data_IF_643300917476
#
_entry.id   IF_643300917476
#
_cell.length_a   1.000
_cell.length_b   1.000
_cell.length_c   1.000
_cell.angle_alpha   90.00
_cell.angle_beta   90.00
_cell.angle_gamma   90.00
#
_symmetry.space_group_name_H-M   'P 1'
#
loop_
_entity.id
_entity.type
_entity.pdbx_description
1 polymer ?
#
# COMPACT_ATOMS: atom_id res chain seq x y z
N UNK A 1 42.18 -5.28 49.89
CA UNK A 1 43.00 -6.56 49.26
C UNK A 1 42.69 -6.41 47.48
N UNK A 2 43.32 -5.89 46.84
CA UNK A 2 43.05 -5.57 45.58
C UNK A 2 44.28 -7.06 44.69
N UNK A 3 43.00 -7.77 43.92
CA UNK A 3 43.54 -9.25 43.77
C UNK A 3 44.14 -8.77 41.94
N UNK A 4 45.01 -9.03 42.44
CA UNK A 4 46.38 -8.74 41.44
C UNK A 4 46.55 -9.44 40.14
N UNK A 5 45.70 -10.74 40.15
CA UNK A 5 45.35 -11.34 39.02
C UNK A 5 44.68 -10.73 37.87
N UNK A 6 43.93 -9.54 38.98
CA UNK A 6 42.59 -9.38 37.86
C UNK A 6 43.21 -7.93 36.86
N UNK A 7 44.27 -7.50 37.57
CA UNK A 7 44.89 -6.48 36.56
C UNK A 7 45.54 -6.69 35.69
N UNK A 8 46.39 -8.08 36.05
CA UNK A 8 47.43 -8.51 34.75
C UNK A 8 46.02 -9.13 33.49
N UNK A 9 44.80 -9.27 33.98
CA UNK A 9 43.97 -9.57 33.08
C UNK A 9 43.45 -8.99 31.98
N UNK A 10 43.32 -7.76 32.85
CA UNK A 10 42.71 -6.79 31.82
C UNK A 10 43.85 -5.89 31.39
N UNK A 11 44.62 -5.76 31.20
CA UNK A 11 46.26 -5.91 31.00
C UNK A 11 46.41 -6.39 29.04
N UNK A 12 45.95 -7.49 29.71
CA UNK A 12 46.06 -8.23 28.47
C UNK A 12 45.14 -8.26 27.63
N UNK A 13 43.72 -8.19 28.22
CA UNK A 13 42.72 -7.85 27.25
C UNK A 13 42.96 -6.72 26.25
N UNK A 14 43.64 -5.65 26.64
CA UNK A 14 43.54 -4.15 26.23
C UNK A 14 44.50 -4.20 24.95
N UNK A 15 45.55 -5.16 25.43
CA UNK A 15 46.51 -5.60 24.47
C UNK A 15 46.09 -5.99 23.43
N UNK A 16 45.74 -7.00 23.13
CA UNK A 16 44.78 -7.58 22.28
C UNK A 16 44.05 -6.91 21.35
N UNK A 17 42.94 -6.25 22.49
CA UNK A 17 41.97 -5.28 21.70
C UNK A 17 43.20 -4.01 20.63
N UNK A 18 43.72 -3.50 21.56
CA UNK A 18 44.94 -2.51 20.37
C UNK A 18 45.74 -3.44 19.15
N UNK A 19 45.64 -4.73 19.17
CA UNK A 19 46.49 -5.73 18.17
C UNK A 19 45.63 -4.89 17.23
N UNK A 20 44.39 -6.05 17.53
CA UNK A 20 43.36 -6.73 16.82
C UNK A 20 42.94 -5.32 16.06
N UNK A 21 42.42 -3.90 16.29
CA UNK A 21 42.16 -2.86 16.23
C UNK A 21 42.79 -2.09 14.86
N UNK A 22 44.11 -2.75 15.52
CA UNK A 22 45.05 -1.91 14.21
C UNK A 22 45.22 -2.74 12.94
N UNK A 23 45.50 -3.91 12.99
CA UNK A 23 45.46 -4.75 12.31
C UNK A 23 43.98 -4.59 10.91
N UNK A 24 42.64 -4.52 11.99
CA UNK A 24 41.54 -4.61 10.89
C UNK A 24 41.44 -3.09 10.58
N UNK A 25 42.35 -1.81 10.54
CA UNK A 25 42.57 -0.51 10.35
C UNK A 25 43.44 -0.81 8.45
N UNK A 26 44.35 -1.36 9.25
CA UNK A 26 45.43 -1.56 7.77
C UNK A 26 45.15 -2.51 6.86
N UNK A 27 44.10 -3.33 7.18
CA UNK A 27 43.34 -4.23 5.96
C UNK A 27 42.30 -3.20 5.42
N UNK A 28 41.69 -2.48 5.73
CA UNK A 28 40.79 -1.37 5.57
C UNK A 28 41.05 -0.74 4.71
N UNK A 29 42.64 -0.01 5.12
CA UNK A 29 43.49 0.55 3.94
C UNK A 29 44.28 0.42 3.23
N UNK A 30 44.64 -1.18 3.00
CA UNK A 30 44.61 -1.75 1.64
C UNK A 30 43.82 -1.91 0.60
N UNK A 31 42.92 -2.05 0.93
CA UNK A 31 41.63 -2.64 0.52
C UNK A 31 41.20 -1.45 -0.64
N UNK A 32 41.58 -0.42 0.12
CA UNK A 32 40.41 1.10 -0.31
C UNK A 32 41.19 1.37 -1.24
N UNK A 33 42.98 1.45 -0.91
CA UNK A 33 44.19 1.64 -1.35
C UNK A 33 43.60 1.14 -2.78
N UNK A 34 43.44 -0.62 -2.90
CA UNK A 34 43.76 -1.20 -4.35
C UNK A 34 42.41 -0.52 -5.04
N UNK A 35 41.46 -0.76 -4.52
CA UNK A 35 40.13 -0.35 -5.31
C UNK A 35 39.83 1.63 -6.17
N UNK A 36 40.88 2.19 -5.25
CA UNK A 36 40.68 3.72 -5.47
C UNK A 36 41.44 3.92 -6.24
N UNK A 37 42.37 3.28 -7.09
CA UNK A 37 44.07 3.96 -7.67
C UNK A 37 43.85 3.50 -9.75
N UNK A 38 42.56 2.14 -9.64
CA UNK A 38 43.11 1.35 -10.77
C UNK A 38 42.03 1.91 -12.23
N UNK A 39 42.10 3.31 -11.82
CA UNK A 39 41.18 3.34 -13.40
C UNK A 39 41.15 5.25 -13.63
N UNK A 40 42.16 5.60 -13.55
CA UNK A 40 42.57 6.55 -14.55
C UNK A 40 43.21 6.27 -15.55
N UNK A 41 43.10 5.78 -16.45
CA UNK A 41 44.15 5.72 -17.96
C UNK A 41 43.66 7.23 -18.57
N UNK A 42 44.47 7.87 -18.76
CA UNK A 42 43.92 9.38 -18.87
C UNK A 42 43.95 9.23 -20.72
N UNK A 43 44.12 8.41 -21.52
CA UNK A 43 44.46 8.44 -23.10
C UNK A 43 43.75 8.01 -23.78
N UNK A 44 42.05 7.96 -23.86
CA UNK A 44 41.19 7.24 -24.77
C UNK A 44 40.19 8.57 -24.63
N UNK A 45 40.35 9.31 -26.05
CA UNK A 45 39.23 10.21 -26.73
C UNK A 45 38.48 11.14 -25.79
N UNK A 46 38.13 12.82 -25.90
CA UNK A 46 37.21 13.41 -25.32
C UNK A 46 35.74 13.05 -25.84
N UNK A 47 35.24 11.75 -26.40
CA UNK A 47 34.19 11.87 -27.18
C UNK A 47 32.93 10.78 -26.57
N UNK A 48 33.17 10.03 -25.74
CA UNK A 48 32.40 9.18 -25.50
C UNK A 48 31.85 8.60 -23.45
N UNK A 49 31.56 9.77 -23.02
CA UNK A 49 31.00 9.56 -21.68
C UNK A 49 30.13 10.32 -22.05
N UNK A 50 28.99 10.39 -23.03
CA UNK A 50 27.93 10.50 -23.30
C UNK A 50 27.11 9.47 -22.05
N UNK A 51 26.90 9.76 -20.46
CA UNK A 51 26.28 8.91 -19.51
C UNK A 51 25.59 8.07 -20.20
N UNK A 52 25.99 6.52 -20.32
CA UNK A 52 25.49 5.30 -20.51
C UNK A 52 23.90 5.28 -19.59
N UNK A 53 23.69 6.10 -18.45
CA UNK A 53 22.39 6.37 -17.69
C UNK A 53 21.10 7.00 -18.81
N UNK A 54 21.81 7.41 -19.71
CA UNK A 54 20.47 8.55 -20.62
C UNK A 54 19.74 7.52 -21.40
N UNK A 55 20.36 6.23 -22.23
CA UNK A 55 19.67 4.92 -22.45
C UNK A 55 18.88 4.67 -21.61
N UNK A 56 18.63 4.59 -20.45
CA UNK A 56 17.87 2.98 -19.81
C UNK A 56 16.34 3.61 -19.44
N UNK A 57 15.60 2.67 -20.00
CA UNK A 57 14.06 2.55 -20.47
C UNK A 57 13.85 1.96 -19.27
N UNK A 58 12.43 2.54 -18.16
CA UNK A 58 12.16 1.92 -17.19
C UNK A 58 10.61 2.00 -17.29
N UNK A 59 10.00 0.54 -16.73
CA UNK A 59 9.01 0.10 -17.06
C UNK A 59 7.90 0.89 -16.22
N UNK A 60 6.56 0.65 -15.97
CA UNK A 60 6.09 1.42 -15.16
C UNK A 60 6.58 0.99 -13.57
N UNK A 61 6.39 -0.48 -13.28
CA UNK A 61 6.57 -0.63 -12.29
C UNK A 61 8.09 -0.72 -11.45
N UNK A 62 8.97 -0.46 -11.92
CA UNK A 62 10.38 0.34 -11.93
C UNK A 62 10.42 1.69 -11.74
N UNK A 63 9.74 2.72 -12.53
CA UNK A 63 9.15 3.98 -11.92
C UNK A 63 7.98 4.13 -10.67
N UNK A 64 7.18 2.82 -10.47
CA UNK A 64 6.33 3.14 -9.34
C UNK A 64 7.22 2.84 -7.79
N UNK A 65 8.40 2.17 -7.88
CA UNK A 65 9.23 1.59 -6.95
C UNK A 65 9.80 2.54 -6.82
N UNK A 66 10.85 3.33 -8.20
CA UNK A 66 11.71 4.89 -7.45
C UNK A 66 10.93 5.37 -7.52
N UNK A 67 9.49 5.98 -6.98
CA UNK A 67 9.03 7.14 -6.77
C UNK A 67 8.49 7.05 -5.60
N UNK A 68 8.35 5.43 -5.35
CA UNK A 68 7.35 5.31 -3.87
C UNK A 68 6.26 5.43 -4.46
N UNK A 69 5.70 4.99 -5.26
CA UNK A 69 3.75 5.54 -5.25
C UNK A 69 3.52 4.15 -6.33
N UNK A 70 1.94 3.88 -6.18
CA UNK A 70 1.38 2.52 -6.55
C UNK A 70 1.68 3.22 -8.20
N UNK A 71 1.18 1.58 -8.92
CA UNK A 71 1.52 1.72 -10.36
C UNK A 71 0.29 2.20 -10.85
N UNK A 72 -0.91 2.24 -10.03
CA UNK A 72 -2.25 3.06 -10.66
C UNK A 72 -1.86 4.13 -10.91
N UNK A 73 -1.07 5.05 -10.01
CA UNK A 73 -0.60 5.97 -9.86
C UNK A 73 -0.08 6.85 -10.65
N UNK A 74 1.12 5.79 -11.20
CA UNK A 74 1.77 5.94 -12.14
C UNK A 74 1.21 5.79 -13.72
N UNK A 75 0.17 5.14 -13.79
CA UNK A 75 -0.54 4.84 -14.71
C UNK A 75 -1.50 6.24 -15.09
N UNK A 76 -2.24 6.63 -13.81
CA UNK A 76 -2.79 7.88 -13.92
C UNK A 76 -1.98 9.41 -14.48
N UNK A 77 -0.89 9.42 -14.27
CA UNK A 77 -0.16 10.34 -14.11
C UNK A 77 0.05 10.28 -15.89
N UNK A 78 0.85 9.59 -16.06
CA UNK A 78 1.28 8.88 -17.61
C UNK A 78 -0.64 8.78 -18.47
N UNK A 79 -1.20 8.53 -18.22
CA UNK A 79 -2.67 9.17 -19.11
C UNK A 79 -3.10 10.57 -18.80
N UNK A 80 -2.78 10.98 -17.84
CA UNK A 80 -3.26 12.71 -17.47
C UNK A 80 -2.14 13.48 -18.38
N UNK A 81 -0.98 12.76 -18.88
CA UNK A 81 0.16 13.35 -19.77
C UNK A 81 0.75 14.94 -19.05
N UNK A 82 0.63 14.07 -17.74
CA UNK A 82 1.78 14.60 -16.20
C UNK A 82 3.21 14.21 -16.07
N UNK A 83 3.24 12.68 -16.53
CA UNK A 83 4.71 12.14 -16.61
C UNK A 83 4.78 12.03 -18.04
N UNK A 84 6.66 12.02 -18.32
CA UNK A 84 7.05 12.72 -19.56
C UNK A 84 6.86 10.77 -19.77
N UNK A 85 6.34 10.30 -21.03
CA UNK A 85 6.58 8.92 -21.41
C UNK A 85 7.06 8.46 -22.84
N UNK A 86 7.81 7.64 -23.51
CA UNK A 86 7.52 7.15 -24.89
C UNK A 86 6.58 5.78 -24.96
N UNK A 87 6.08 5.79 -25.79
CA UNK A 87 5.16 4.57 -26.09
C UNK A 87 5.96 3.74 -27.18
N UNK A 88 6.66 2.45 -27.11
CA UNK A 88 6.99 1.31 -28.03
C UNK A 88 5.97 0.38 -28.59
N UNK A 89 5.21 0.40 -29.17
CA UNK A 89 4.30 -0.40 -29.25
C UNK A 89 2.99 -0.06 -28.60
N UNK A 90 2.86 -1.32 -28.10
CA UNK A 90 1.56 -1.30 -26.81
C UNK A 90 2.19 -1.24 -25.37
N UNK A 91 3.59 -1.34 -25.28
CA UNK A 91 4.22 -0.66 -23.94
C UNK A 91 4.38 0.79 -23.87
N UNK A 92 4.40 0.87 -22.73
CA UNK A 92 4.54 2.35 -22.38
C UNK A 92 6.50 2.28 -21.36
N UNK A 93 7.40 3.30 -21.56
CA UNK A 93 8.62 3.23 -21.35
C UNK A 93 8.72 5.03 -20.78
N UNK A 94 9.68 4.68 -19.83
CA UNK A 94 9.98 6.22 -19.19
C UNK A 94 11.50 6.30 -18.99
N UNK A 95 12.43 7.09 -20.05
CA UNK A 95 13.68 7.94 -19.71
C UNK A 95 14.08 7.98 -18.51
N UNK A 96 15.08 7.79 -18.45
CA UNK A 96 15.63 8.10 -16.80
C UNK A 96 15.55 9.63 -16.37
N UNK A 97 16.75 10.02 -17.76
CA UNK A 97 17.31 11.35 -17.44
C UNK A 97 15.72 12.19 -17.55
N UNK A 98 14.91 12.25 -18.47
CA UNK A 98 13.50 12.86 -18.16
C UNK A 98 12.65 12.69 -16.94
N UNK A 99 12.58 11.73 -16.36
CA UNK A 99 12.32 11.25 -15.05
C UNK A 99 13.13 12.31 -13.91
N UNK A 100 14.13 12.24 -14.38
CA UNK A 100 14.83 12.77 -13.39
C UNK A 100 15.01 14.38 -13.38
N UNK A 101 14.44 15.34 -14.66
CA UNK A 101 14.40 16.57 -14.87
C UNK A 101 12.87 16.84 -14.86
N UNK A 102 11.95 15.59 -14.90
CA UNK A 102 10.48 16.20 -14.47
C UNK A 102 10.49 16.41 -12.56
N UNK A 103 11.41 15.52 -12.19
CA UNK A 103 11.47 15.47 -10.77
C UNK A 103 12.00 16.38 -10.40
N UNK A 104 12.84 17.39 -10.83
CA UNK A 104 13.57 18.16 -10.35
C UNK A 104 12.62 19.86 -10.61
N UNK A 105 11.62 19.63 -11.31
CA UNK A 105 10.77 20.43 -11.78
C UNK A 105 9.91 20.33 -10.88
N UNK A 106 9.45 19.42 -10.48
CA UNK A 106 8.40 19.09 -9.44
C UNK A 106 8.61 19.57 -8.03
N UNK A 107 10.14 19.68 -7.74
CA UNK A 107 10.86 20.23 -6.81
C UNK A 107 10.85 21.57 -6.67
N UNK A 108 11.05 22.36 -7.90
CA UNK A 108 11.06 23.81 -8.29
C UNK A 108 9.72 24.42 -8.19
N UNK A 109 9.01 23.57 -8.60
CA UNK A 109 7.75 24.18 -8.38
C UNK A 109 6.70 23.99 -6.80
N UNK A 110 7.30 24.89 -5.41
CA UNK A 110 7.03 24.43 -4.64
C UNK A 110 5.22 24.79 -4.42
N UNK A 111 4.51 23.67 -3.56
CA UNK A 111 3.57 23.25 -3.88
C UNK A 111 2.58 24.55 -2.81
N UNK A 112 3.16 25.88 -3.02
CA UNK A 112 2.38 27.08 -2.31
C UNK A 112 1.06 27.19 -2.70
N UNK A 113 0.21 27.66 -2.44
CA UNK A 113 -1.17 28.01 -2.36
C UNK A 113 -2.48 26.63 -2.63
N UNK A 114 -1.82 25.75 -2.55
CA UNK A 114 -3.10 24.40 -2.81
C UNK A 114 -4.07 24.13 -1.37
N UNK A 115 -3.36 24.62 -0.28
CA UNK A 115 -3.83 24.34 1.35
C UNK A 115 -4.55 25.94 1.62
N UNK A 116 -5.09 26.98 0.35
CA UNK A 116 -5.24 28.16 0.68
C UNK A 116 -6.98 28.07 0.65
N UNK A 117 -7.17 26.96 -0.01
CA UNK A 117 -8.87 26.80 -0.74
C UNK A 117 -9.58 26.36 -0.25
N UNK A 118 -9.83 25.73 1.07
CA UNK A 118 -10.10 24.42 2.09
C UNK A 118 -11.11 25.21 2.89
N UNK A 119 -10.75 26.36 3.55
CA UNK A 119 -11.43 27.15 4.48
C UNK A 119 -12.48 28.69 4.19
N UNK A 120 -12.74 28.97 2.72
CA UNK A 120 -13.63 29.63 2.43
C UNK A 120 -14.51 29.63 2.10
N UNK A 121 -15.42 28.34 2.03
CA UNK A 121 -16.49 27.90 1.67
C UNK A 121 -17.62 27.46 2.32
N UNK A 122 -17.42 27.19 4.15
CA UNK A 122 -18.33 26.24 4.49
C UNK A 122 -19.29 27.74 5.26
N UNK A 123 -19.32 28.95 5.13
CA UNK A 123 -20.45 29.65 5.78
C UNK A 123 -21.73 30.16 4.41
N UNK A 124 -22.09 29.66 3.62
CA UNK A 124 -23.27 30.44 3.45
C UNK A 124 -24.29 29.33 2.62
N UNK A 125 -25.05 28.51 3.45
CA UNK A 125 -26.57 27.99 3.33
C UNK A 125 -27.03 27.35 4.71
N UNK A 126 -27.02 28.13 5.86
CA UNK A 126 -28.60 28.19 6.72
C UNK A 126 -29.23 29.30 6.41
N UNK A 127 -30.01 29.67 5.57
CA UNK A 127 -31.53 30.15 5.65
C UNK A 127 -32.87 29.61 4.80
N UNK A 128 -33.77 29.15 5.44
CA UNK A 128 -35.33 29.07 4.74
C UNK A 128 -35.52 28.51 4.43
N UNK A 129 -36.86 27.95 4.20
CA UNK A 129 -38.17 27.57 3.63
C UNK A 129 -38.36 25.98 3.24
N UNK A 130 -39.09 24.86 3.98
CA UNK A 130 -40.29 25.08 4.17
C UNK A 130 -41.48 25.26 3.08
N UNK A 131 -41.98 24.31 2.92
CA UNK A 131 -43.62 24.29 2.18
C UNK A 131 -43.18 23.34 0.77
N UNK A 132 -43.49 22.15 0.92
CA UNK A 132 -44.92 21.94 0.43
C UNK A 132 -44.75 20.72 -0.25
N UNK A 133 -45.38 19.62 0.48
CA UNK A 133 -46.84 18.59 0.01
C UNK A 133 -47.30 18.03 -1.11
N UNK A 134 -47.38 17.30 -0.76
CA UNK A 134 -48.37 15.61 -1.77
C UNK A 134 -48.89 15.63 -2.75
N UNK A 135 -48.56 15.67 -3.96
CA UNK A 135 -49.10 15.08 -5.15
C UNK A 135 -48.37 14.64 -6.02
N UNK A 136 -48.56 13.26 -6.27
CA UNK A 136 -49.65 13.36 -8.14
C UNK A 136 -48.17 12.57 -8.73
N UNK A 137 -48.29 10.79 -9.01
CA UNK A 137 -49.28 9.87 -9.53
C UNK A 137 -49.28 10.38 -11.10
N UNK A 138 -48.31 10.14 -12.19
CA UNK A 138 -48.38 9.05 -13.23
C UNK A 138 -48.03 10.26 -14.24
N UNK A 139 -46.53 9.69 -14.59
CA UNK A 139 -46.83 9.65 -16.28
C UNK A 139 -45.70 9.16 -16.70
N UNK A 140 -46.00 7.88 -18.18
CA UNK A 140 -45.22 7.78 -19.20
C UNK A 140 -43.89 6.88 -19.34
N UNK A 141 -43.68 5.61 -18.85
CA UNK A 141 -43.84 5.03 -20.59
C UNK A 141 -43.18 5.97 -21.84
N UNK A 142 -41.87 5.52 -22.27
CA UNK A 142 -41.71 5.21 -23.66
C UNK A 142 -40.07 5.21 -24.09
N UNK A 143 -39.14 3.94 -24.12
CA UNK A 143 -38.75 4.18 -25.35
C UNK A 143 -37.87 2.90 -25.47
N UNK A 144 -38.57 2.24 -26.01
CA UNK A 144 -37.71 1.03 -26.99
C UNK A 144 -36.29 1.19 -27.69
N UNK A 145 -35.40 0.87 -27.11
CA UNK A 145 -34.08 1.24 -28.37
C UNK A 145 -32.79 0.22 -27.97
N UNK A 146 -33.06 -0.96 -28.57
CA UNK A 146 -32.32 -2.05 -29.28
C UNK A 146 -30.53 -1.37 -29.35
N UNK A 147 -29.85 -1.91 -28.54
CA UNK A 147 -28.58 -1.51 -28.52
C UNK A 147 -28.19 -2.95 -28.27
N UNK A 148 -27.48 -3.57 -28.95
CA UNK A 148 -26.55 -5.16 -29.31
C UNK A 148 -25.57 -4.71 -28.53
N UNK A 149 -25.66 -5.22 -27.05
CA UNK A 149 -24.68 -5.86 -26.06
C UNK A 149 -23.58 -6.40 -27.06
N UNK A 150 -22.66 -6.31 -27.83
CA UNK A 150 -21.48 -7.20 -28.07
C UNK A 150 -20.94 -7.10 -26.73
N UNK A 151 -20.93 -8.34 -25.82
CA UNK A 151 -20.04 -8.91 -25.10
C UNK A 151 -19.04 -8.95 -25.39
N UNK A 152 -17.94 -8.28 -25.21
CA UNK A 152 -16.20 -8.59 -24.99
C UNK A 152 -16.31 -9.71 -23.91
N UNK A 153 -15.51 -10.89 -24.64
CA UNK A 153 -15.09 -12.16 -23.58
C UNK A 153 -13.63 -11.77 -22.79
N UNK A 154 -14.52 -10.93 -21.77
CA UNK A 154 -13.31 -11.03 -21.02
C UNK A 154 -12.20 -11.50 -20.22
N UNK A 155 -11.10 -11.87 -21.16
CA UNK A 155 -10.40 -12.67 -20.13
C UNK A 155 -10.41 -12.87 -18.74
N UNK A 156 -10.56 -13.78 -18.16
CA UNK A 156 -10.00 -13.76 -16.85
C UNK A 156 -8.62 -13.54 -16.95
N UNK A 157 -8.06 -12.82 -16.01
CA UNK A 157 -7.30 -12.64 -15.65
C UNK A 157 -6.25 -14.27 -14.98
N UNK A 158 -5.63 -14.67 -15.35
CA UNK A 158 -4.68 -15.40 -14.59
C UNK A 158 -3.99 -15.53 -13.41
N UNK A 159 -4.72 -16.24 -12.48
CA UNK A 159 -4.58 -16.37 -11.10
C UNK A 159 -2.91 -16.38 -11.32
N UNK A 160 -2.05 -15.32 -11.01
CA UNK A 160 -0.51 -15.62 -10.65
C UNK A 160 -0.82 -16.31 -9.68
N UNK A 161 0.11 -17.65 -9.56
CA UNK A 161 0.52 -18.11 -8.02
C UNK A 161 1.16 -17.62 -7.76
N UNK A 162 0.85 -16.59 -6.85
CA UNK A 162 1.60 -16.00 -5.55
C UNK A 162 0.82 -16.98 -4.42
N UNK A 163 1.99 -17.55 -3.80
CA UNK A 163 1.62 -18.40 -2.59
C UNK A 163 2.22 -16.88 -1.85
N UNK A 164 1.08 -16.07 -1.63
CA UNK A 164 0.77 -15.27 -0.65
C UNK A 164 0.05 -16.08 0.44
N UNK A 165 0.97 -16.30 1.66
CA UNK A 165 0.65 -16.42 3.31
C UNK A 165 -0.64 -15.96 3.29
N UNK A 166 -1.49 -16.55 2.95
CA UNK A 166 -3.27 -16.19 3.23
C UNK A 166 -3.03 -15.52 4.45
N UNK A 167 -3.01 -14.39 4.40
CA UNK A 167 -3.35 -13.51 5.57
C UNK A 167 -4.57 -13.73 6.10
N UNK A 168 -4.92 -14.65 6.83
CA UNK A 168 -6.12 -14.68 7.52
C UNK A 168 -6.61 -13.82 8.29
N UNK A 169 -7.16 -12.76 7.86
CA UNK A 169 -7.93 -11.60 8.65
C UNK A 169 -8.10 -11.66 9.55
N UNK A 170 -7.81 -11.09 10.65
CA UNK A 170 -8.41 -11.10 11.94
C UNK A 170 -9.68 -11.59 12.47
N UNK A 171 -10.45 -11.29 11.87
CA UNK A 171 -12.29 -11.85 12.11
C UNK A 171 -12.28 -12.88 11.70
N UNK A 172 -11.71 -13.92 10.75
CA UNK A 172 -11.48 -15.31 9.92
C UNK A 172 -10.89 -15.94 11.21
N UNK A 173 -10.26 -15.16 12.07
CA UNK A 173 -9.43 -16.31 13.09
C UNK A 173 -10.34 -16.04 14.52
N UNK A 174 -10.65 -15.33 14.55
CA UNK A 174 -11.91 -14.59 15.84
C UNK A 174 -13.09 -15.66 15.69
N UNK A 175 -13.59 -15.48 14.51
CA UNK A 175 -15.13 -16.37 13.68
C UNK A 175 -14.36 -17.86 14.19
N UNK A 176 -13.35 -18.26 13.55
CA UNK A 176 -12.95 -20.00 14.13
C UNK A 176 -12.96 -20.29 15.57
N UNK A 177 -12.45 -19.16 16.25
CA UNK A 177 -12.29 -19.73 17.62
C UNK A 177 -13.41 -19.50 18.32
N UNK A 178 -14.77 -18.94 17.82
CA UNK A 178 -15.99 -19.07 18.30
C UNK A 178 -16.82 -20.19 17.61
N UNK A 179 -16.21 -21.22 16.20
CA UNK A 179 -16.58 -22.30 16.02
C UNK A 179 -18.11 -21.40 15.03
N UNK A 180 -17.54 -20.16 14.51
CA UNK A 180 -18.68 -19.88 13.47
C UNK A 180 -18.14 -19.77 12.19
N UNK A 181 -18.50 -20.31 11.21
CA UNK A 181 -18.11 -20.73 9.72
C UNK A 181 -18.17 -19.14 9.62
N UNK A 182 -17.23 -18.82 8.74
CA UNK A 182 -17.03 -17.52 8.40
C UNK A 182 -17.62 -17.20 6.75
N UNK A 183 -17.65 -18.27 6.32
CA UNK A 183 -18.33 -18.47 4.27
C UNK A 183 -19.94 -18.42 5.17
N UNK A 184 -20.42 -18.60 6.12
CA UNK A 184 -21.83 -18.51 6.55
C UNK A 184 -22.19 -17.13 6.74
N UNK A 185 -21.38 -16.02 7.05
CA UNK A 185 -21.69 -15.10 7.45
C UNK A 185 -22.17 -13.87 6.41
N UNK A 186 -22.84 -12.57 6.76
CA UNK A 186 -22.77 -11.91 5.70
C UNK A 186 -21.58 -10.94 5.10
N UNK A 187 -21.54 -10.95 4.02
CA UNK A 187 -20.58 -10.35 3.58
C UNK A 187 -20.51 -8.97 4.15
N UNK A 188 -19.36 -8.45 5.07
CA UNK A 188 -19.60 -7.13 5.71
C UNK A 188 -18.20 -6.48 4.94
N UNK A 189 -18.55 -4.80 5.12
CA UNK A 189 -17.10 -3.97 4.20
C UNK A 189 -16.84 -3.78 5.71
N UNK A 190 -15.50 -3.34 5.41
CA UNK A 190 -14.67 -2.57 6.75
C UNK A 190 -15.95 -1.82 7.56
N UNK A 191 -16.36 -0.86 7.03
CA UNK A 191 -17.31 0.04 7.64
C UNK A 191 -18.20 -0.71 8.68
N UNK A 192 -18.43 -1.88 8.10
CA UNK A 192 -19.66 -2.44 8.92
C UNK A 192 -18.99 -3.23 10.17
N UNK A 193 -17.97 -3.57 10.16
CA UNK A 193 -17.07 -4.28 11.08
C UNK A 193 -16.65 -3.28 12.71
N UNK A 194 -16.00 -1.70 11.83
CA UNK A 194 -15.83 -0.68 12.60
C UNK A 194 -17.47 -0.14 13.20
N UNK A 195 -18.53 -0.51 12.57
CA UNK A 195 -20.01 0.13 13.37
C UNK A 195 -20.00 -1.16 14.58
N UNK A 196 -19.50 -2.46 14.08
CA UNK A 196 -20.15 -3.18 15.14
C UNK A 196 -19.22 -3.43 16.60
N UNK A 197 -17.90 -3.20 15.93
CA UNK A 197 -17.04 -2.81 17.00
C UNK A 197 -16.57 -1.56 17.83
N UNK A 198 -17.15 -0.66 17.56
CA UNK A 198 -17.56 0.94 17.88
C UNK A 198 -15.86 1.38 17.84
N UNK A 199 -15.25 1.63 17.03
CA UNK A 199 -13.84 1.79 16.99
C UNK A 199 -13.22 2.73 15.89
N UNK A 200 -12.31 3.44 16.09
CA UNK A 200 -11.98 4.32 15.07
C UNK A 200 -11.42 3.32 13.86
N UNK A 201 -11.16 3.45 12.44
CA UNK A 201 -10.47 3.25 11.80
C UNK A 201 -9.44 2.01 11.48
N UNK A 202 -8.60 3.51 12.03
CA UNK A 202 -7.02 3.23 12.25
C UNK A 202 -6.95 2.01 13.30
N UNK A 203 -7.61 2.00 14.67
CA UNK A 203 -7.48 0.65 15.50
C UNK A 203 -7.88 -0.55 14.32
N UNK A 204 -8.94 -0.63 13.67
CA UNK A 204 -9.32 -2.02 13.12
C UNK A 204 -8.53 -2.20 11.68
N UNK A 205 -7.88 -1.20 11.35
CA UNK A 205 -6.86 -1.26 10.10
C UNK A 205 -5.54 -2.37 10.98
N UNK A 206 -5.19 -1.75 12.40
CA UNK A 206 -3.89 -1.91 13.02
C UNK A 206 -4.28 -3.57 13.04
N UNK A 207 -5.56 -3.72 13.79
CA UNK A 207 -5.85 -5.25 14.14
C UNK A 207 -5.88 -6.08 12.81
N UNK A 208 -6.20 -5.60 12.26
CA UNK A 208 -6.47 -6.38 10.83
C UNK A 208 -5.63 -6.85 10.18
N UNK A 209 -4.62 -5.52 9.91
CA UNK A 209 -3.41 -6.19 9.25
C UNK A 209 -1.94 -5.89 9.38
N UNK A 210 -2.16 -5.29 10.82
CA UNK A 210 -0.63 -4.82 11.82
C UNK A 210 -0.65 -5.77 13.03
N UNK A 211 -1.44 -6.86 13.00
CA UNK A 211 -1.32 -8.19 14.11
C UNK A 211 -1.29 -7.15 15.38
N UNK A 212 -1.75 -5.87 15.21
CA UNK A 212 -2.34 -5.42 17.14
C UNK A 212 -3.30 -5.82 17.69
N UNK A 213 -3.26 -5.63 18.79
CA UNK A 213 -4.71 -5.92 19.54
C UNK A 213 -5.78 -5.04 19.77
N UNK A 214 -7.24 -5.85 19.56
CA UNK A 214 -8.20 -4.86 19.56
C UNK A 214 -8.74 -4.89 21.02
N UNK A 215 -9.22 -3.51 21.20
CA UNK A 215 -9.99 -3.25 22.48
C UNK A 215 -10.39 -4.28 23.10
N UNK A 216 -10.59 -4.33 24.48
CA UNK A 216 -11.45 -5.62 24.89
C UNK A 216 -12.80 -5.09 24.46
N UNK A 217 -13.39 -4.13 24.90
CA UNK A 217 -14.79 -3.91 24.51
C UNK A 217 -15.18 -4.01 23.21
N UNK A 218 -14.18 -3.43 22.29
CA UNK A 218 -14.46 -3.77 20.50
C UNK A 218 -14.43 -5.43 20.09
N UNK A 219 -13.55 -6.06 21.17
CA UNK A 219 -13.65 -7.55 21.17
C UNK A 219 -15.17 -8.30 21.23
N UNK A 220 -15.54 -8.36 22.93
CA UNK A 220 -16.42 -8.41 22.79
C UNK A 220 -17.84 -8.28 21.96
N UNK A 221 -17.91 -6.66 21.58
CA UNK A 221 -19.16 -6.20 20.58
C UNK A 221 -19.12 -7.00 19.41
N UNK A 222 -17.99 -7.57 19.02
CA UNK A 222 -17.46 -8.18 17.56
C UNK A 222 -18.19 -9.53 17.75
N UNK A 223 -17.59 -10.14 19.08
CA UNK A 223 -18.05 -12.03 19.64
C UNK A 223 -19.49 -11.83 19.64
N UNK A 224 -20.20 -10.77 20.39
CA UNK A 224 -21.76 -10.32 20.70
C UNK A 224 -22.04 -10.83 19.04
N UNK A 225 -22.23 -10.17 18.41
CA UNK A 225 -22.57 -10.15 17.21
C UNK A 225 -22.30 -11.13 16.73
N UNK A 226 -21.12 -11.96 16.35
CA UNK A 226 -20.53 -13.11 15.89
C UNK A 226 -21.53 -13.97 16.20
N UNK A 227 -22.06 -14.70 17.86
CA UNK A 227 -22.57 -15.40 18.12
C UNK A 227 -23.90 -15.55 17.81
N UNK A 228 -24.93 -14.10 17.78
CA UNK A 228 -25.59 -13.95 17.29
C UNK A 228 -26.27 -13.99 15.86
N UNK A 229 -25.29 -13.52 14.94
CA UNK A 229 -25.45 -14.30 13.58
C UNK A 229 -25.55 -16.33 13.47
N UNK A 230 -24.64 -16.89 14.42
CA UNK A 230 -23.92 -17.99 14.17
C UNK A 230 -25.65 -18.95 15.19
N UNK A 231 -26.49 -18.35 15.87
CA UNK A 231 -27.95 -18.36 16.23
C UNK A 231 -29.29 -18.61 15.14
N UNK A 232 -29.13 -17.67 14.27
CA UNK A 232 -29.75 -17.12 13.16
C UNK A 232 -29.41 -18.40 11.73
N UNK A 233 -28.50 -18.68 11.56
CA UNK A 233 -28.34 -19.92 10.74
C UNK A 233 -28.62 -21.14 10.98
N UNK A 234 -28.54 -21.32 12.30
CA UNK A 234 -29.07 -22.54 13.08
C UNK A 234 -30.52 -22.72 13.04
N UNK A 235 -31.20 -21.27 12.79
CA UNK A 235 -32.77 -21.72 12.77
C UNK A 235 -33.49 -21.77 11.54
N UNK A 236 -33.02 -21.37 10.49
CA UNK A 236 -32.96 -21.02 8.82
C UNK A 236 -32.91 -22.41 8.08
N UNK A 237 -32.30 -23.68 8.86
CA UNK A 237 -32.06 -25.03 8.46
C UNK A 237 -33.45 -25.88 8.86
N UNK A 238 -33.77 -25.65 10.10
CA UNK A 238 -35.26 -26.36 10.56
C UNK A 238 -36.49 -25.90 9.57
N UNK A 239 -36.64 -24.78 9.12
CA UNK A 239 -38.06 -24.52 8.27
C UNK A 239 -37.96 -25.18 6.86
N UNK A 240 -37.03 -25.88 6.42
CA UNK A 240 -37.56 -26.22 5.05
C UNK A 240 -37.90 -27.57 4.73
N UNK A 241 -38.49 -28.29 5.48
CA UNK A 241 -38.92 -29.48 5.53
C UNK A 241 -40.68 -29.47 4.74
N UNK A 242 -41.34 -28.64 4.52
CA UNK A 242 -43.01 -29.16 4.24
C UNK A 242 -43.13 -30.90 3.11
N UNK A 243 -42.98 -31.44 4.40
CA UNK A 243 -43.79 -32.93 3.75
C UNK A 243 -44.79 -32.80 2.30
N UNK A 244 -44.48 -32.97 1.31
CA UNK A 244 -45.38 -33.23 -0.07
C UNK A 244 -45.53 -34.60 0.30
#
# INVERSE_FOLDING_TARGET
MDDPIGKEIEAAARAIATMLRSTITQTIREFLAENGASRSNPRQGDFASVDNHTCKLYTGDEVADLLGVSRRHVHSLTKNGKLPSVRLGTRVRYRQSTLAEWLAQQEATPQQARHERTTSNVRKTTSASKSRTVKELARKSNAKADCSSKSNPRGKPQQADNSAKEFVGGLQILARSLGVDYESLPRMTNGDIRRIADVEIAILHGWQYLGRELPPEALENVTKWLRNQGSKSSNKEQGENPSS
#
